data_IF_636339155229
#
_entry.id   IF_636339155229
#
_cell.length_a   1.000
_cell.length_b   1.000
_cell.length_c   1.000
_cell.angle_alpha   90.00
_cell.angle_beta   90.00
_cell.angle_gamma   90.00
#
_symmetry.space_group_name_H-M   'P 1'
#
loop_
_entity.id
_entity.type
_entity.pdbx_description
1 polymer ?
#
# COMPACT_ATOMS: atom_id res chain seq x y z
N UNK A 1 12.43 0.27 30.75
CA UNK A 1 13.57 0.38 29.71
C UNK A 1 12.54 0.68 28.53
N UNK A 2 12.93 1.92 28.03
CA UNK A 2 12.16 2.84 26.71
C UNK A 2 13.11 2.89 25.75
N UNK A 3 12.49 1.46 24.90
CA UNK A 3 12.87 1.50 23.23
C UNK A 3 12.68 2.29 22.21
N UNK A 4 14.27 3.28 21.82
CA UNK A 4 13.68 4.48 21.33
C UNK A 4 14.25 4.04 19.82
N UNK A 5 13.67 3.78 19.08
CA UNK A 5 13.72 2.91 17.52
C UNK A 5 14.05 4.24 16.84
N UNK A 6 15.20 4.32 15.92
CA UNK A 6 15.55 5.08 14.92
C UNK A 6 14.55 5.57 14.01
N UNK A 7 14.27 6.72 13.91
CA UNK A 7 14.11 6.99 12.09
C UNK A 7 13.95 6.08 10.81
N UNK A 8 15.41 5.97 10.88
CA UNK A 8 15.84 5.14 10.10
C UNK A 8 15.16 3.56 10.18
N UNK A 9 15.08 2.79 10.89
CA UNK A 9 14.87 1.91 10.86
C UNK A 9 13.21 1.38 10.81
N UNK A 10 12.64 2.57 11.29
CA UNK A 10 11.08 2.52 10.91
C UNK A 10 10.85 2.46 9.55
N UNK A 11 11.75 3.40 9.09
CA UNK A 11 11.73 3.72 7.43
C UNK A 11 12.09 2.51 6.49
N UNK A 12 13.03 1.83 7.38
CA UNK A 12 13.34 0.28 6.63
C UNK A 12 12.13 -0.88 6.54
N UNK A 13 11.35 -0.56 7.81
CA UNK A 13 10.28 -1.64 8.38
C UNK A 13 9.23 -0.62 7.32
N UNK A 14 8.96 0.10 6.66
CA UNK A 14 8.19 0.81 5.94
C UNK A 14 7.97 0.11 4.78
N UNK A 15 9.51 0.39 4.05
CA UNK A 15 9.86 -0.33 2.96
C UNK A 15 9.49 -1.60 2.74
N UNK A 16 9.91 -2.19 3.82
CA UNK A 16 9.56 -3.98 3.87
C UNK A 16 8.03 -3.93 3.74
N UNK A 17 7.17 -3.63 4.48
CA UNK A 17 5.18 -3.81 4.73
C UNK A 17 5.22 -3.42 3.52
N UNK A 18 6.12 -2.32 2.50
CA UNK A 18 5.60 -1.62 0.66
C UNK A 18 5.74 -3.01 -0.36
N UNK A 19 6.79 -3.92 0.02
CA UNK A 19 7.40 -5.29 -0.41
C UNK A 19 6.49 -6.12 -0.35
N UNK A 20 6.06 -6.16 0.57
CA UNK A 20 4.41 -7.28 1.40
C UNK A 20 3.40 -7.06 0.62
N UNK A 21 3.23 -5.79 0.68
CA UNK A 21 1.95 -5.18 -0.32
C UNK A 21 2.03 -5.50 -1.50
N UNK A 22 2.95 -5.20 -2.27
CA UNK A 22 3.14 -5.19 -3.75
C UNK A 22 3.00 -6.83 -3.95
N UNK A 23 4.13 -7.66 -3.47
CA UNK A 23 3.68 -8.76 -3.85
C UNK A 23 2.42 -9.74 -3.61
N UNK A 24 1.89 -9.58 -1.99
CA UNK A 24 0.74 -9.57 -1.71
C UNK A 24 -0.34 -9.58 -3.02
N UNK A 25 -0.46 -7.87 -3.53
CA UNK A 25 -1.27 -7.75 -4.79
C UNK A 25 -0.99 -8.47 -5.56
N UNK A 26 0.07 -8.83 -6.24
CA UNK A 26 0.60 -9.35 -7.28
C UNK A 26 0.04 -11.01 -7.31
N UNK A 27 0.29 -11.77 -6.42
CA UNK A 27 -0.64 -12.88 -5.67
C UNK A 27 -1.88 -12.77 -6.07
N UNK A 28 -2.63 -11.86 -5.11
CA UNK A 28 -4.36 -11.77 -5.86
C UNK A 28 -4.48 -11.48 -7.06
N UNK A 29 -3.72 -10.73 -7.98
CA UNK A 29 -4.01 -10.55 -9.25
C UNK A 29 -3.59 -11.41 -10.39
N UNK A 30 -3.06 -12.63 -9.98
CA UNK A 30 -2.95 -14.17 -10.19
C UNK A 30 -3.46 -14.93 -10.12
N UNK A 31 -4.17 -15.06 -8.65
CA UNK A 31 -4.81 -15.89 -8.29
C UNK A 31 -6.53 -15.13 -8.94
N UNK A 32 -6.56 -14.01 -8.88
CA UNK A 32 -8.33 -13.50 -9.63
C UNK A 32 -7.97 -13.57 -11.11
N UNK A 33 -7.04 -13.45 -12.09
CA UNK A 33 -6.70 -13.68 -13.53
C UNK A 33 -6.86 -15.01 -13.50
N UNK A 34 -7.60 -16.28 -12.93
CA UNK A 34 -7.17 -17.63 -13.93
C UNK A 34 -8.25 -17.65 -15.19
N UNK A 35 -7.69 -18.90 -15.64
CA UNK A 35 -8.17 -19.42 -16.95
C UNK A 35 -9.45 -19.16 -17.61
N UNK A 36 -10.12 -18.74 -16.32
CA UNK A 36 -11.90 -18.90 -16.71
C UNK A 36 -12.43 -17.02 -16.75
N UNK A 37 -11.84 -16.29 -16.58
CA UNK A 37 -11.89 -14.66 -16.90
C UNK A 37 -11.98 -14.13 -17.66
N UNK A 38 -13.15 -13.48 -18.21
CA UNK A 38 -13.93 -12.76 -19.18
C UNK A 38 -13.40 -11.74 -19.63
N UNK A 39 -13.34 -11.52 -20.96
CA UNK A 39 -12.50 -10.28 -21.31
C UNK A 39 -12.88 -8.75 -20.95
N UNK A 40 -13.93 -8.54 -20.72
CA UNK A 40 -14.74 -7.36 -19.98
C UNK A 40 -14.34 -7.39 -17.80
N UNK A 41 -14.16 -8.88 -17.60
CA UNK A 41 -13.25 -8.54 -15.78
C UNK A 41 -12.04 -8.34 -15.88
N UNK A 42 -11.42 -8.77 -16.88
CA UNK A 42 -9.86 -8.20 -17.04
C UNK A 42 -9.45 -6.86 -17.20
N UNK A 43 -10.12 -5.98 -18.07
CA UNK A 43 -10.54 -4.65 -18.18
C UNK A 43 -10.90 -4.02 -16.53
N UNK A 44 -11.72 -4.52 -16.08
CA UNK A 44 -11.87 -4.03 -14.69
C UNK A 44 -11.06 -4.16 -13.50
N UNK A 45 -10.17 -5.30 -13.91
CA UNK A 45 -9.11 -5.71 -12.96
C UNK A 45 -7.87 -4.95 -13.45
N UNK A 46 -7.40 -4.61 -14.31
CA UNK A 46 -6.74 -3.98 -15.39
C UNK A 46 -5.74 -3.17 -14.41
N UNK A 47 -6.44 -1.78 -13.77
CA UNK A 47 -6.17 -0.38 -13.09
C UNK A 47 -5.74 -0.34 -11.76
N UNK A 48 -6.57 -1.99 -10.69
CA UNK A 48 -6.51 -1.95 -9.60
C UNK A 48 -5.49 -2.46 -9.04
N UNK A 49 -4.18 -3.37 -9.37
CA UNK A 49 -3.23 -3.73 -9.21
C UNK A 49 -1.79 -2.24 -9.48
N UNK A 50 -2.06 -1.28 -10.39
CA UNK A 50 -0.92 -0.52 -10.30
C UNK A 50 -1.78 1.02 -8.97
N UNK A 51 -3.04 0.62 -8.85
CA UNK A 51 -3.47 1.48 -7.93
C UNK A 51 -3.18 1.01 -6.24
N UNK A 52 -3.09 -0.51 -6.62
CA UNK A 52 -3.02 -0.84 -5.18
C UNK A 52 -0.85 -0.88 -4.90
N UNK A 53 -0.59 -1.07 -5.59
CA UNK A 53 1.05 -0.34 -6.02
C UNK A 53 1.35 0.97 -5.52
N UNK A 54 0.63 1.68 -6.40
CA UNK A 54 0.77 3.53 -5.78
C UNK A 54 0.40 3.45 -4.74
N UNK A 55 -0.97 2.82 -4.17
CA UNK A 55 -1.38 3.12 -2.56
C UNK A 55 -0.62 2.56 -1.72
N UNK A 56 0.35 1.27 -1.79
CA UNK A 56 1.14 1.32 -1.03
C UNK A 56 2.62 2.14 -1.25
N UNK A 57 3.29 2.54 -2.36
CA UNK A 57 4.56 2.91 -2.73
C UNK A 57 4.94 4.65 -1.96
N UNK A 58 3.53 5.06 -2.56
CA UNK A 58 3.70 6.57 -2.37
C UNK A 58 3.48 7.45 -1.12
N UNK A 59 2.88 6.56 -0.07
CA UNK A 59 3.32 7.26 1.26
C UNK A 59 4.58 6.98 1.68
N UNK A 60 4.97 5.95 1.36
CA UNK A 60 6.39 5.46 1.84
C UNK A 60 7.37 6.38 1.19
N UNK A 61 7.38 6.74 -0.17
CA UNK A 61 8.34 8.11 -0.62
C UNK A 61 7.65 9.08 -0.07
N UNK A 62 6.63 9.96 0.28
CA UNK A 62 6.29 11.23 0.90
C UNK A 62 6.74 10.59 2.39
N UNK A 63 7.13 9.63 3.31
CA UNK A 63 7.28 9.69 4.69
C UNK A 63 9.20 9.34 4.78
N UNK A 64 9.58 8.80 3.49
CA UNK A 64 10.77 8.70 3.47
C UNK A 64 11.54 10.19 3.14
N UNK A 65 10.79 11.41 2.01
CA UNK A 65 10.99 12.62 2.06
C UNK A 65 10.80 13.64 3.25
N UNK A 66 9.50 13.58 3.88
CA UNK A 66 9.46 14.05 5.38
C UNK A 66 10.24 14.13 6.70
N UNK A 67 10.79 12.48 6.29
CA UNK A 67 11.80 11.95 7.62
C UNK A 67 13.40 12.59 7.33
N UNK A 68 13.52 12.38 6.13
CA UNK A 68 14.98 13.14 5.44
C UNK A 68 14.92 14.56 5.77
N UNK A 69 13.50 15.45 5.72
CA UNK A 69 13.77 17.09 5.56
C UNK A 69 13.37 17.28 7.45
N UNK A 70 12.62 16.30 8.47
CA UNK A 70 13.05 16.60 9.50
C UNK A 70 13.84 16.29 10.03
N UNK A 71 15.22 15.34 9.73
CA UNK A 71 16.26 14.86 10.38
C UNK A 71 17.04 15.92 10.84
N UNK A 72 17.01 17.46 10.67
CA UNK A 72 18.06 18.09 11.72
C UNK A 72 17.16 18.30 12.87
N UNK A 73 16.03 18.25 12.93
CA UNK A 73 15.52 18.21 13.99
C UNK A 73 14.55 16.67 15.06
N UNK A 74 15.44 15.97 15.93
CA UNK A 74 15.15 15.34 16.84
C UNK A 74 13.95 14.89 17.61
N UNK A 75 12.77 15.76 16.74
CA UNK A 75 11.48 16.09 17.23
C UNK A 75 10.70 14.41 17.42
N UNK A 76 9.84 14.36 18.32
CA UNK A 76 9.38 13.34 18.31
C UNK A 76 8.07 13.33 16.39
N UNK A 77 8.09 13.86 16.39
CA UNK A 77 7.47 14.29 15.06
C UNK A 77 7.62 13.76 13.69
N UNK A 78 9.27 13.88 13.77
CA UNK A 78 10.30 12.45 13.01
C UNK A 78 9.83 11.09 13.31
N UNK A 79 9.34 10.67 14.14
CA UNK A 79 9.29 9.10 14.25
C UNK A 79 8.01 9.16 13.92
N UNK A 80 6.97 9.75 14.18
CA UNK A 80 5.43 9.48 13.83
C UNK A 80 5.11 9.34 11.76
N UNK A 81 6.33 10.51 11.33
CA UNK A 81 6.20 10.54 9.94
C UNK A 81 6.05 8.57 9.06
N UNK A 82 7.04 7.80 9.43
CA UNK A 82 7.13 6.14 9.18
C UNK A 82 5.72 6.03 9.57
N UNK A 83 5.49 6.08 10.73
CA UNK A 83 4.34 5.41 11.16
C UNK A 83 2.92 5.48 10.56
N UNK A 84 2.81 6.58 11.05
CA UNK A 84 1.88 8.04 9.77
C UNK A 84 1.65 6.82 8.24
N UNK A 85 3.26 7.15 7.38
CA UNK A 85 3.27 6.50 6.26
C UNK A 85 2.82 5.19 6.42
N UNK A 86 2.74 4.16 6.99
CA UNK A 86 2.60 2.93 6.78
C UNK A 86 1.37 2.37 7.05
N UNK A 87 0.50 3.26 8.26
CA UNK A 87 -0.87 3.26 8.23
C UNK A 87 -1.74 3.68 6.96
N UNK A 88 -1.13 4.32 5.98
CA UNK A 88 -1.34 5.04 4.98
C UNK A 88 -1.11 4.14 4.14
N UNK A 89 -0.12 3.54 3.83
CA UNK A 89 0.12 2.18 2.72
C UNK A 89 -1.06 1.38 2.84
N UNK A 90 -1.33 0.56 4.04
CA UNK A 90 -1.58 -0.22 4.04
C UNK A 90 -3.17 0.16 3.71
N UNK A 91 -4.17 1.50 4.06
CA UNK A 91 -5.45 1.99 3.77
C UNK A 91 -5.87 1.50 2.59
N UNK A 92 -4.65 2.24 1.97
CA UNK A 92 -4.69 3.22 0.19
C UNK A 92 -4.36 1.87 -0.69
N UNK A 93 -3.68 0.74 -0.22
CA UNK A 93 -3.78 -0.42 -0.95
C UNK A 93 -4.66 -1.28 -1.02
N UNK A 94 -5.67 -1.35 0.72
CA UNK A 94 -6.75 -2.35 1.02
C UNK A 94 -7.76 -1.58 -0.05
N UNK A 95 -8.09 -0.17 -0.19
CA UNK A 95 -8.89 0.24 -0.64
C UNK A 95 -8.96 0.56 -2.16
N UNK A 96 -7.48 0.31 -2.65
CA UNK A 96 -7.57 0.03 -4.24
C UNK A 96 -8.00 -1.41 -4.51
N UNK A 97 -7.66 -2.76 -3.66
CA UNK A 97 -7.99 -4.24 -4.15
C UNK A 97 -9.47 -4.06 -3.70
N UNK A 98 -10.37 -3.46 -3.36
CA UNK A 98 -11.96 -3.38 -2.43
C UNK A 98 -12.47 -3.33 -4.32
N UNK A 99 -11.65 -2.72 -5.04
CA UNK A 99 -11.58 -2.54 -6.40
C UNK A 99 -11.55 -3.87 -7.27
N UNK A 100 -10.70 -4.74 -7.18
CA UNK A 100 -10.82 -6.20 -7.39
C UNK A 100 -12.21 -6.84 -7.33
N UNK A 101 -12.75 -6.67 -6.30
CA UNK A 101 -14.08 -7.26 -5.95
C UNK A 101 -15.05 -6.36 -6.16
N UNK A 102 -15.51 -5.93 -7.43
CA UNK A 102 -16.71 -5.36 -7.36
C UNK A 102 -17.96 -6.42 -7.06
N UNK A 103 -18.64 -5.96 -6.60
CA UNK A 103 -20.22 -6.74 -6.27
C UNK A 103 -20.32 -7.01 -7.66
N UNK A 104 -21.23 -8.17 -7.32
CA UNK A 104 -22.34 -8.72 -9.01
C UNK A 104 -23.10 -7.47 -8.96
N UNK A 105 -23.53 -7.52 -10.46
CA UNK A 105 -24.67 -6.23 -10.56
C UNK A 105 -25.73 -7.15 -10.38
N UNK A 106 -26.34 -6.19 -9.26
CA UNK A 106 -27.80 -6.83 -8.99
C UNK A 106 -28.83 -7.29 -10.10
N UNK A 107 -28.81 -8.98 -10.17
CA UNK A 107 -29.75 -9.01 -11.44
C UNK A 107 -31.49 -9.28 -10.98
N UNK A 108 -31.42 -7.58 -11.40
CA UNK A 108 -33.22 -7.14 -11.27
C UNK A 108 -33.35 -6.07 -12.29
N UNK A 109 -33.79 -6.15 -13.31
CA UNK A 109 -33.66 -5.04 -14.42
C UNK A 109 -34.44 -5.44 -15.46
#
# INVERSE_FOLDING_TARGET
MRWSIRPSALLVLHGAVVVVLILLGVAVALNVAGPTVGRDELYRLRPALPLAVAGAALPFVIAAVLTLMAAPGASRRARAIPVVGIAASMVLWSVALLFVHAPEPLQGG
#
